data_IF_873228453156
#
_entry.id   IF_873228453156
#
_cell.length_a   1.000
_cell.length_b   1.000
_cell.length_c   1.000
_cell.angle_alpha   90.00
_cell.angle_beta   90.00
_cell.angle_gamma   90.00
#
_symmetry.space_group_name_H-M   'P 1'
#
loop_
_entity.id
_entity.type
_entity.pdbx_description
1 polymer ?
#
# COMPACT_ATOMS: atom_id res chain seq x y z
N UNK A 1 9.72 7.50 0.11
CA UNK A 1 8.44 7.10 -0.05
C UNK A 1 8.07 6.54 -1.97
N UNK A 2 6.92 5.74 -1.50
CA UNK A 2 7.02 5.17 -3.18
C UNK A 2 5.68 5.75 -3.45
N UNK A 3 5.17 5.87 -4.53
CA UNK A 3 4.21 5.81 -5.22
C UNK A 3 3.06 4.52 -5.29
N UNK A 4 2.18 4.28 -4.99
CA UNK A 4 1.33 3.58 -5.33
C UNK A 4 0.33 3.73 -6.29
N UNK A 5 0.08 3.20 -7.26
CA UNK A 5 -0.41 2.91 -8.67
C UNK A 5 -1.32 2.35 -9.35
N UNK A 6 -2.77 2.82 -8.64
CA UNK A 6 -3.97 1.60 -9.26
C UNK A 6 -5.14 2.31 -10.11
N UNK A 7 -5.53 1.65 -10.90
CA UNK A 7 -6.73 2.08 -11.37
C UNK A 7 -6.77 3.51 -12.14
N UNK A 8 -5.52 3.99 -12.14
CA UNK A 8 -5.24 5.70 -12.56
C UNK A 8 -5.03 6.52 -11.61
N UNK A 9 -5.41 5.80 -10.29
CA UNK A 9 -4.99 6.74 -8.80
C UNK A 9 -3.76 6.68 -8.32
N UNK A 10 -3.08 7.21 -8.12
CA UNK A 10 -1.79 8.12 -7.26
C UNK A 10 -2.11 7.94 -6.01
N UNK A 11 -1.13 7.13 -5.09
CA UNK A 11 -1.14 6.93 -3.64
C UNK A 11 0.54 7.23 -2.92
N UNK A 12 0.40 8.22 -2.55
CA UNK A 12 1.74 8.63 -1.91
C UNK A 12 2.28 7.92 -0.39
N UNK A 13 2.95 7.03 -0.36
CA UNK A 13 2.85 6.26 1.09
C UNK A 13 4.70 6.17 1.77
N UNK A 14 4.86 5.39 2.43
CA UNK A 14 6.26 4.90 3.06
C UNK A 14 6.41 3.80 2.22
N UNK A 15 7.78 3.43 1.95
CA UNK A 15 8.29 2.64 1.27
C UNK A 15 7.89 1.17 1.95
N UNK A 16 8.02 1.14 3.32
CA UNK A 16 7.29 -0.30 3.82
C UNK A 16 5.99 -1.02 3.76
N UNK A 17 5.10 0.88 3.85
CA UNK A 17 3.67 0.37 3.86
C UNK A 17 3.43 0.14 2.29
N UNK A 18 4.35 0.46 1.05
CA UNK A 18 3.99 0.51 -0.04
C UNK A 18 4.92 -1.06 -0.49
N UNK A 19 5.25 -1.29 -0.05
CA UNK A 19 6.47 -2.52 -0.38
C UNK A 19 5.63 -3.81 0.50
N UNK A 20 4.41 -3.38 1.65
CA UNK A 20 4.13 -4.65 2.35
C UNK A 20 2.66 -4.68 1.20
N UNK A 21 1.90 -3.62 0.84
CA UNK A 21 0.99 -3.75 0.01
C UNK A 21 1.08 -4.59 -1.46
N UNK A 22 2.14 -4.47 -2.05
CA UNK A 22 2.62 -4.96 -3.31
C UNK A 22 2.53 -6.30 -2.59
N UNK A 23 3.32 -6.78 -1.88
CA UNK A 23 3.68 -8.42 -1.51
C UNK A 23 2.45 -9.35 -1.09
N UNK A 24 1.62 -8.09 -0.07
CA UNK A 24 0.00 -9.00 0.10
C UNK A 24 -1.03 -9.11 -1.15
N UNK A 25 -0.82 -7.68 -1.68
CA UNK A 25 -1.53 -7.55 -2.75
C UNK A 25 -0.93 -9.53 -4.01
N UNK A 26 0.14 -9.68 -4.12
CA UNK A 26 0.52 -10.76 -4.69
C UNK A 26 0.17 -12.15 -4.34
N UNK A 27 0.07 -12.52 -2.86
CA UNK A 27 -0.50 -12.96 -2.11
C UNK A 27 -1.61 -13.42 -2.19
N UNK A 28 -2.35 -12.59 -1.87
CA UNK A 28 -3.84 -12.49 -2.66
C UNK A 28 -4.20 -13.22 -3.32
N UNK A 29 -3.28 -12.95 -4.57
CA UNK A 29 -3.14 -12.67 -6.19
C UNK A 29 -3.49 -14.42 -6.35
N UNK A 30 -2.29 -15.30 -5.89
CA UNK A 30 -1.65 -16.16 -5.55
C UNK A 30 -2.96 -17.00 -5.36
N UNK A 31 -3.80 -16.74 -3.84
CA UNK A 31 -4.56 -17.22 -3.22
C UNK A 31 -5.90 -17.34 -3.70
N UNK A 32 -5.99 -16.28 -4.72
CA UNK A 32 -7.52 -16.12 -5.55
C UNK A 32 -8.59 -15.19 -4.16
N UNK A 33 -8.16 -15.03 -3.18
CA UNK A 33 -8.63 -14.05 -2.28
C UNK A 33 -8.70 -12.40 -2.56
N UNK A 34 -9.39 -11.70 -1.85
CA UNK A 34 -9.20 -10.40 -2.37
C UNK A 34 -9.85 -9.86 -0.43
N UNK A 35 -9.05 -8.41 -0.54
CA UNK A 35 -9.19 -8.21 0.89
C UNK A 35 -8.76 -6.46 0.99
N UNK A 36 -9.52 -5.58 1.87
CA UNK A 36 -9.13 -4.06 1.81
C UNK A 36 -8.17 -3.57 2.84
N UNK A 37 -7.05 -3.05 2.71
CA UNK A 37 -6.13 -2.88 3.14
C UNK A 37 -6.01 -1.01 3.47
N UNK A 38 -5.95 -0.38 4.81
CA UNK A 38 -5.87 0.94 4.68
C UNK A 38 -4.67 1.45 5.33
N UNK A 39 -4.19 2.66 4.87
CA UNK A 39 -2.77 2.99 4.99
C UNK A 39 -3.04 4.49 5.12
N UNK A 40 -2.00 5.52 5.96
CA UNK A 40 -1.81 6.62 5.66
C UNK A 40 -1.04 6.64 4.49
N UNK A 41 -1.56 8.43 3.69
CA UNK A 41 -1.18 8.09 2.55
C UNK A 41 -1.22 9.48 1.78
N UNK A 42 -0.43 9.74 0.82
CA UNK A 42 -0.70 11.45 0.18
C UNK A 42 -1.56 10.76 -1.20
N UNK A 43 -3.05 11.93 -1.35
CA UNK A 43 -3.18 11.47 -2.72
C UNK A 43 -4.06 12.79 -3.00
N UNK A 44 -3.24 13.39 -4.09
CA UNK A 44 -3.67 14.38 -4.34
C UNK A 44 -3.14 15.77 -3.72
N UNK A 45 -2.03 15.58 -3.13
CA UNK A 45 -1.46 16.40 -2.47
C UNK A 45 -1.65 16.70 -1.07
N UNK A 46 -2.88 15.83 -0.27
CA UNK A 46 -3.42 15.87 1.09
C UNK A 46 -3.44 14.07 1.64
N UNK A 47 -2.61 14.96 3.05
CA UNK A 47 -2.68 13.40 3.92
C UNK A 47 -3.90 12.81 4.30
N UNK A 48 -4.35 11.64 3.71
CA UNK A 48 -5.29 11.04 3.88
C UNK A 48 -5.53 9.37 4.43
N UNK A 49 -6.49 8.89 4.90
CA UNK A 49 -6.05 7.52 5.02
C UNK A 49 -7.24 7.05 3.72
N UNK A 50 -6.48 6.25 3.48
CA UNK A 50 -6.66 5.55 1.86
C UNK A 50 -6.82 4.33 1.99
N UNK A 51 -7.70 3.75 1.51
CA UNK A 51 -8.04 2.11 1.67
C UNK A 51 -8.57 1.57 -0.25
N UNK A 52 -7.50 0.35 -0.04
CA UNK A 52 -7.44 -0.25 -1.53
C UNK A 52 -7.85 -1.43 -0.82
N UNK A 53 -8.86 -1.89 -2.55
CA UNK A 53 -8.88 -3.53 -2.63
C UNK A 53 -8.04 -4.29 -3.60
N UNK A 54 -7.37 -4.99 -3.14
CA UNK A 54 -6.66 -5.96 -3.29
C UNK A 54 -6.78 -7.37 -3.67
N UNK A 55 -6.42 -7.73 -4.73
CA UNK A 55 -6.14 -9.33 -5.43
C UNK A 55 -7.32 -9.27 -6.47
N UNK A 56 -8.03 -8.26 -6.73
CA UNK A 56 -8.75 -8.07 -7.95
C UNK A 56 -8.02 -7.91 -9.31
N UNK A 57 -8.87 -8.57 -10.18
CA UNK A 57 -8.00 -8.24 -11.71
C UNK A 57 -7.70 -6.87 -12.06
N UNK A 58 -6.94 -6.37 -11.64
CA UNK A 58 -6.12 -4.79 -11.82
C UNK A 58 -4.93 -4.69 -12.27
N UNK A 59 -3.89 -3.69 -12.44
CA UNK A 59 -3.22 -3.57 -12.20
C UNK A 59 -2.77 -2.78 -10.61
N UNK A 60 -1.54 -3.36 -10.25
CA UNK A 60 -1.08 -2.42 -9.16
C UNK A 60 0.41 -2.14 -9.10
N UNK A 61 1.28 -1.03 -9.55
CA UNK A 61 2.51 -1.24 -9.57
C UNK A 61 2.64 -0.20 -8.14
N UNK A 62 4.56 -0.23 -7.79
CA UNK A 62 4.56 0.72 -6.82
C UNK A 62 6.28 1.15 -7.46
N UNK A 63 6.24 2.63 -7.53
CA UNK A 63 7.21 3.10 -8.17
C UNK A 63 8.00 4.35 -7.26
N UNK A 64 9.35 4.12 -6.81
CA UNK A 64 9.94 5.17 -6.06
C UNK A 64 9.58 6.61 -6.32
N UNK A 65 9.11 7.33 -5.82
CA UNK A 65 8.40 8.71 -5.75
C UNK A 65 9.70 9.87 -6.21
N UNK A 66 11.01 9.55 -5.95
CA UNK A 66 11.94 10.43 -5.69
C UNK A 66 12.01 11.91 -5.11
N UNK A 67 10.93 11.56 -3.85
CA UNK A 67 10.75 12.32 -3.06
C UNK A 67 11.06 12.25 -1.77
N UNK A 68 11.70 13.07 -1.42
CA UNK A 68 12.69 12.94 0.05
C UNK A 68 11.03 13.71 0.87
N UNK A 69 10.29 13.20 1.76
CA UNK A 69 9.39 13.75 2.77
C UNK A 69 10.08 13.76 3.99
N UNK A 70 9.89 14.91 4.47
CA UNK A 70 11.06 15.18 5.49
C UNK A 70 10.06 14.68 7.16
N UNK A 71 8.95 14.15 6.76
CA UNK A 71 8.27 13.67 7.74
C UNK A 71 7.71 12.20 7.49
N UNK A 72 8.00 11.64 8.20
CA UNK A 72 7.07 9.84 8.57
C UNK A 72 5.71 10.09 8.31
N UNK A 73 4.91 9.39 7.96
CA UNK A 73 3.67 9.80 7.71
C UNK A 73 2.78 9.17 9.60
N UNK A 74 1.77 9.78 10.02
CA UNK A 74 1.59 8.82 10.79
C UNK A 74 1.01 8.23 11.08
N UNK A 75 1.10 6.98 11.99
CA UNK A 75 0.20 5.79 11.55
C UNK A 75 1.31 5.04 10.79
N UNK A 76 2.01 5.15 10.24
CA UNK A 76 2.46 4.71 9.17
C UNK A 76 3.29 2.60 9.60
N UNK A 77 3.90 2.97 10.84
CA UNK A 77 4.11 1.84 11.40
C UNK A 77 3.69 0.85 12.34
N UNK A 78 2.33 1.50 12.32
CA UNK A 78 0.96 0.56 12.56
C UNK A 78 0.49 0.01 11.45
N UNK A 79 0.22 0.41 10.37
CA UNK A 79 -0.29 0.31 8.95
C UNK A 79 0.88 -0.37 8.28
N UNK A 80 1.77 -0.71 8.22
CA UNK A 80 2.79 -1.71 7.83
C UNK A 80 2.59 -3.07 8.95
N UNK A 81 2.79 -2.68 10.24
CA UNK A 81 2.42 -4.30 11.10
C UNK A 81 1.22 -4.70 10.55
N UNK A 82 0.11 -4.01 10.45
CA UNK A 82 -0.94 -5.05 10.03
C UNK A 82 -0.98 -5.59 8.74
N UNK A 83 -0.67 -4.76 7.52
CA UNK A 83 -0.46 -5.61 6.45
C UNK A 83 0.20 -6.70 6.20
N UNK A 84 1.74 -6.66 7.17
CA UNK A 84 2.76 -7.51 6.56
C UNK A 84 2.27 -8.83 7.67
N UNK A 85 1.44 -8.82 8.65
CA UNK A 85 0.98 -9.56 9.57
C UNK A 85 -0.05 -10.52 9.06
N UNK A 86 -1.15 -10.14 7.93
CA UNK A 86 -2.21 -10.28 7.21
C UNK A 86 -1.36 -11.36 5.92
N UNK A 87 -0.01 -10.25 5.42
CA UNK A 87 0.77 -11.30 4.80
C UNK A 87 1.52 -12.42 4.96
N UNK A 88 1.52 -12.34 6.34
CA UNK A 88 2.54 -13.38 7.09
C UNK A 88 1.15 -14.51 7.00
N UNK A 89 0.02 -14.20 6.94
CA UNK A 89 -0.66 -15.09 7.32
C UNK A 89 -1.38 -16.23 6.34
N UNK A 90 -1.12 -15.39 4.83
CA UNK A 90 -1.19 -16.80 3.45
C UNK A 90 -0.16 -17.27 3.38
N UNK A 91 1.61 -17.04 4.21
CA UNK A 91 2.56 -17.77 3.73
C UNK A 91 2.41 -19.18 4.01
#
# INVERSE_FOLDING_TARGET
MKDILIDGHRFLTSDDVADAVMDYARLLHLTGGTDVVEFAGIHEGEVSRCALLLGCSGSLAVVDAGVGLPSTLSGADTDYAEIARRADALR
#
